data_IF_430208338486
#
_entry.id   IF_430208338486
#
_cell.length_a   1.000
_cell.length_b   1.000
_cell.length_c   1.000
_cell.angle_alpha   90.00
_cell.angle_beta   90.00
_cell.angle_gamma   90.00
#
_symmetry.space_group_name_H-M   'P 1'
#
loop_
_entity.id
_entity.type
_entity.pdbx_description
1 polymer ?
#
# COMPACT_ATOMS: atom_id res chain seq x y z
N UNK A 1 -18.78 8.32 -39.20
CA UNK A 1 -17.53 9.14 -38.00
C UNK A 1 -16.68 7.81 -37.75
N UNK A 2 -15.25 7.67 -38.18
CA UNK A 2 -14.51 6.42 -37.75
C UNK A 2 -14.12 7.31 -36.71
N UNK A 3 -13.89 6.78 -35.42
CA UNK A 3 -13.41 7.53 -34.22
C UNK A 3 -12.23 6.30 -34.19
N UNK A 4 -11.13 6.89 -34.70
CA UNK A 4 -9.92 5.69 -34.75
C UNK A 4 -9.14 6.22 -33.68
N UNK A 5 -9.26 4.77 -32.92
CA UNK A 5 -9.05 4.93 -30.77
C UNK A 5 -7.43 4.49 -31.52
N UNK A 6 -6.26 5.40 -31.36
CA UNK A 6 -5.15 5.79 -31.77
C UNK A 6 -4.60 5.20 -30.11
N UNK A 7 -4.32 3.70 -29.99
CA UNK A 7 -3.27 3.16 -29.19
C UNK A 7 -2.38 3.88 -28.76
N UNK A 8 -2.41 4.70 -27.68
CA UNK A 8 -1.39 5.11 -27.07
C UNK A 8 -0.23 3.94 -26.55
N UNK A 9 1.51 4.27 -27.08
CA UNK A 9 2.06 3.95 -26.71
C UNK A 9 2.44 3.51 -24.83
N UNK A 10 2.56 1.83 -24.61
CA UNK A 10 2.46 1.54 -23.29
C UNK A 10 2.92 3.06 -22.40
N UNK A 11 4.45 3.34 -22.58
CA UNK A 11 4.83 4.08 -22.28
C UNK A 11 4.46 5.76 -22.08
N UNK A 12 3.48 5.97 -22.93
CA UNK A 12 2.87 7.72 -23.03
C UNK A 12 1.32 7.29 -21.40
N UNK A 13 0.32 6.18 -21.32
CA UNK A 13 -0.39 5.57 -20.82
C UNK A 13 0.27 5.54 -19.56
N UNK A 14 1.11 4.82 -19.07
CA UNK A 14 1.99 4.89 -17.95
C UNK A 14 2.49 6.36 -17.31
N UNK A 15 2.68 7.68 -18.17
CA UNK A 15 3.03 8.52 -17.63
C UNK A 15 1.87 9.49 -17.53
N UNK A 16 0.85 9.20 -18.57
CA UNK A 16 -0.53 10.49 -18.03
C UNK A 16 -1.27 9.10 -16.41
N UNK A 17 -1.15 8.04 -16.82
CA UNK A 17 -1.58 7.84 -15.52
C UNK A 17 -0.49 8.53 -13.80
N UNK A 18 0.28 8.25 -14.22
CA UNK A 18 0.84 8.83 -13.26
C UNK A 18 0.90 10.90 -12.79
N UNK A 19 0.70 11.02 -14.07
CA UNK A 19 0.33 12.85 -14.00
C UNK A 19 -1.09 12.84 -13.19
N UNK A 20 -2.11 11.87 -13.77
CA UNK A 20 -3.57 12.00 -12.84
C UNK A 20 -3.43 11.21 -11.04
N UNK A 21 -2.83 10.89 -11.34
CA UNK A 21 -2.10 10.25 -10.06
C UNK A 21 -1.55 11.44 -9.11
N UNK A 22 -0.62 12.25 -9.76
CA UNK A 22 -0.26 13.41 -8.87
C UNK A 22 -0.80 14.49 -8.93
N UNK A 23 -2.28 14.87 -10.03
CA UNK A 23 -2.84 15.63 -9.76
C UNK A 23 -4.00 15.28 -8.29
N UNK A 24 -3.85 14.25 -8.09
CA UNK A 24 -4.86 13.77 -7.18
C UNK A 24 -4.30 13.67 -5.65
N UNK A 25 -2.80 14.27 -5.49
CA UNK A 25 -2.37 14.17 -4.42
C UNK A 25 -1.95 12.75 -3.67
N UNK A 26 -1.78 11.41 -4.82
CA UNK A 26 -1.68 10.71 -4.30
C UNK A 26 -0.09 10.40 -3.89
N UNK A 27 0.30 9.46 -2.69
CA UNK A 27 1.51 9.34 -2.51
C UNK A 27 2.13 8.45 -3.49
N UNK A 28 3.96 8.52 -3.46
CA UNK A 28 4.54 7.77 -4.28
C UNK A 28 4.60 6.06 -4.52
N UNK A 29 4.38 5.83 -3.05
CA UNK A 29 4.20 4.11 -2.86
C UNK A 29 2.83 4.04 -3.80
N UNK A 30 2.15 4.40 -3.44
CA UNK A 30 0.64 3.76 -4.04
C UNK A 30 0.76 4.23 -5.76
N UNK A 31 1.21 5.36 -5.97
CA UNK A 31 1.83 5.31 -7.52
C UNK A 31 2.50 4.35 -7.80
N UNK A 32 3.43 3.56 -7.36
CA UNK A 32 4.00 2.64 -7.53
C UNK A 32 3.30 1.33 -7.64
N UNK A 33 2.72 1.22 -7.06
CA UNK A 33 1.31 -0.14 -6.74
C UNK A 33 0.33 0.07 -7.88
N UNK A 34 0.14 1.13 -7.76
CA UNK A 34 -1.09 0.85 -8.75
C UNK A 34 -0.60 0.97 -10.47
N UNK A 35 0.76 1.19 -10.52
CA UNK A 35 1.28 1.12 -11.96
C UNK A 35 1.76 -0.45 -11.51
N UNK A 36 2.17 -1.19 -10.60
CA UNK A 36 2.79 -2.51 -10.88
C UNK A 36 1.23 -3.37 -11.13
N UNK A 37 0.11 -3.05 -10.50
CA UNK A 37 -0.94 -3.82 -10.82
C UNK A 37 -1.59 -3.53 -12.26
N UNK A 38 -1.65 -2.22 -13.06
CA UNK A 38 -1.83 -1.94 -14.33
C UNK A 38 -0.75 -2.80 -15.00
N UNK A 39 0.57 -2.90 -14.45
CA UNK A 39 1.77 -3.91 -15.28
C UNK A 39 1.28 -5.44 -15.43
N UNK A 40 0.97 -6.14 -14.48
CA UNK A 40 0.46 -7.27 -13.75
C UNK A 40 -0.95 -7.63 -15.21
N UNK A 41 -1.55 -6.54 -14.79
CA UNK A 41 -2.58 -6.97 -15.71
C UNK A 41 -2.55 -6.74 -17.61
N UNK A 42 -1.49 -5.88 -17.74
CA UNK A 42 -1.37 -5.61 -19.37
C UNK A 42 -0.52 -7.05 -19.49
N UNK A 43 0.82 -7.37 -18.67
CA UNK A 43 1.24 -9.02 -19.14
C UNK A 43 0.25 -9.85 -18.55
N UNK A 44 -0.70 -10.00 -18.10
CA UNK A 44 -1.92 -10.91 -18.67
C UNK A 44 -3.02 -10.88 -19.53
N UNK A 45 -3.36 -9.43 -20.28
CA UNK A 45 -3.48 -9.58 -21.16
C UNK A 45 -3.14 -9.65 -22.75
N UNK A 46 -1.96 -9.52 -22.70
CA UNK A 46 -0.66 -9.77 -23.30
C UNK A 46 -0.96 -8.64 -24.64
N UNK A 47 -1.88 -7.45 -24.37
CA UNK A 47 -2.05 -6.46 -25.37
C UNK A 47 -2.41 -5.34 -24.42
N UNK A 48 -2.05 -4.13 -25.27
CA UNK A 48 -2.31 -2.93 -24.24
C UNK A 48 -3.49 -2.62 -23.48
N UNK A 49 -3.28 -1.91 -22.18
CA UNK A 49 -4.60 -2.22 -21.20
C UNK A 49 -5.88 -1.17 -21.69
N UNK A 50 -5.80 -0.32 -22.82
CA UNK A 50 -6.78 0.44 -23.15
C UNK A 50 -7.54 0.07 -24.36
N UNK A 51 -6.88 -1.24 -24.56
CA UNK A 51 -8.12 -1.75 -25.65
C UNK A 51 -8.68 -3.06 -24.81
N UNK A 52 -8.96 -2.88 -23.39
CA UNK A 52 -9.42 -4.07 -22.84
C UNK A 52 -10.42 -3.90 -22.59
N UNK A 53 -11.77 -4.85 -22.69
CA UNK A 53 -13.20 -5.05 -22.09
C UNK A 53 -13.45 -5.46 -20.92
N UNK A 54 -14.67 -5.15 -20.42
CA UNK A 54 -15.27 -5.57 -18.97
C UNK A 54 -15.08 -7.26 -18.63
N UNK A 55 -15.01 -7.86 -19.44
CA UNK A 55 -15.13 -9.35 -19.92
C UNK A 55 -13.36 -9.86 -19.60
N UNK A 56 -12.82 -9.29 -19.98
CA UNK A 56 -11.01 -9.27 -19.94
C UNK A 56 -10.67 -8.97 -17.95
N UNK A 57 -11.18 -7.83 -17.73
CA UNK A 57 -11.33 -7.67 -16.37
C UNK A 57 -11.80 -8.89 -15.44
N UNK A 58 -12.91 -9.51 -15.38
CA UNK A 58 -13.68 -10.37 -14.78
C UNK A 58 -12.28 -11.53 -15.23
N UNK A 59 -12.11 -12.03 -15.61
CA UNK A 59 -10.98 -13.27 -16.57
C UNK A 59 -10.11 -12.81 -15.32
N UNK A 60 -9.28 -11.70 -15.63
CA UNK A 60 -7.92 -11.53 -14.78
C UNK A 60 -7.87 -11.64 -13.11
N UNK A 61 -9.31 -11.37 -12.72
CA UNK A 61 -9.51 -11.54 -11.50
C UNK A 61 -9.88 -12.93 -11.09
N UNK A 62 -10.57 -13.80 -11.81
CA UNK A 62 -10.96 -15.02 -11.94
C UNK A 62 -9.39 -16.19 -11.93
N UNK A 63 -8.26 -15.18 -12.77
CA UNK A 63 -6.74 -15.94 -13.04
C UNK A 63 -6.21 -15.64 -11.66
N UNK A 64 -6.45 -14.62 -10.80
CA UNK A 64 -5.96 -14.16 -9.62
C UNK A 64 -6.24 -14.90 -8.34
N UNK A 65 -7.92 -15.44 -8.47
CA UNK A 65 -8.14 -16.73 -7.76
C UNK A 65 -7.95 -17.93 -7.96
N UNK A 66 -8.01 -18.23 -8.66
CA UNK A 66 -6.90 -19.17 -9.25
C UNK A 66 -5.76 -19.96 -8.39
N UNK A 67 -4.97 -18.49 -8.67
CA UNK A 67 -3.36 -18.48 -8.54
C UNK A 67 -3.99 -18.14 -6.92
N UNK A 68 -5.03 -18.48 -6.32
CA UNK A 68 -4.57 -18.33 -4.97
C UNK A 68 -4.35 -16.97 -4.12
N UNK A 69 -3.92 -15.91 -4.95
CA UNK A 69 -3.66 -14.33 -4.43
C UNK A 69 -4.75 -14.24 -3.43
N UNK A 70 -3.95 -13.32 -2.08
CA UNK A 70 -4.67 -13.16 -1.47
C UNK A 70 -5.64 -11.56 -1.81
N UNK A 71 -7.10 -11.74 -0.96
CA UNK A 71 -8.39 -10.90 -0.90
C UNK A 71 -7.90 -9.17 -1.06
N UNK A 72 -6.83 -9.01 -0.39
CA UNK A 72 -6.18 -7.56 -0.22
C UNK A 72 -5.01 -7.08 -1.36
N UNK A 73 -4.72 -8.20 -1.96
CA UNK A 73 -3.71 -7.68 -3.26
C UNK A 73 -4.89 -7.73 -4.48
N UNK A 74 -5.76 -8.95 -4.38
CA UNK A 74 -7.23 -8.26 -5.56
C UNK A 74 -7.47 -7.03 -5.34
N UNK A 75 -8.20 -6.98 -3.96
CA UNK A 75 -8.61 -5.71 -3.78
C UNK A 75 -7.88 -4.33 -4.28
N UNK A 76 -7.01 -4.46 -3.97
CA UNK A 76 -5.52 -3.43 -4.32
C UNK A 76 -5.49 -3.36 -6.30
N UNK A 77 -5.69 -4.63 -6.51
CA UNK A 77 -5.79 -4.53 -8.11
C UNK A 77 -6.88 -4.06 -8.91
N UNK A 78 -7.88 -4.21 -7.76
CA UNK A 78 -9.58 -3.66 -8.38
C UNK A 78 -9.37 -2.17 -8.50
N UNK A 79 -9.05 -1.49 -6.95
CA UNK A 79 -8.29 0.20 -6.89
C UNK A 79 -7.59 0.87 -8.28
N UNK A 80 -6.64 -0.01 -8.54
CA UNK A 80 -5.90 0.80 -9.53
C UNK A 80 -6.10 0.48 -10.71
N UNK A 81 -7.35 -0.82 -11.36
CA UNK A 81 -7.74 -0.56 -12.67
C UNK A 81 -9.01 -0.02 -12.78
N UNK A 82 -9.46 0.17 -11.37
CA UNK A 82 -10.95 1.24 -11.52
C UNK A 82 -10.01 2.97 -11.64
N UNK A 83 -8.92 3.22 -10.81
CA UNK A 83 -8.37 4.12 -11.13
C UNK A 83 -7.86 4.48 -12.81
N UNK A 84 -7.29 3.49 -13.06
CA UNK A 84 -7.03 3.60 -15.14
C UNK A 84 -7.99 3.61 -15.54
N UNK A 85 -8.98 3.13 -15.48
CA UNK A 85 -10.14 3.25 -16.44
C UNK A 85 -11.55 4.12 -16.44
N UNK A 86 -11.13 4.54 -15.34
CA UNK A 86 -11.96 5.85 -15.10
C UNK A 86 -11.62 7.34 -14.99
N UNK A 87 -10.43 7.35 -14.64
CA UNK A 87 -9.89 8.96 -14.56
C UNK A 87 -8.65 8.77 -15.50
N UNK A 88 -8.09 8.11 -16.14
CA UNK A 88 -6.91 7.83 -17.17
C UNK A 88 -7.63 7.69 -18.26
N UNK A 89 -8.35 6.44 -18.95
CA UNK A 89 -9.11 5.92 -20.03
C UNK A 89 -10.39 7.09 -19.85
N UNK A 90 -11.13 7.38 -18.90
CA UNK A 90 -12.37 7.87 -19.30
C UNK A 90 -13.45 6.62 -19.37
N UNK A 91 -13.13 5.54 -19.40
CA UNK A 91 -13.78 4.56 -19.67
C UNK A 91 -14.81 3.54 -18.67
N UNK A 92 -15.28 4.54 -17.67
CA UNK A 92 -15.86 3.89 -16.40
C UNK A 92 -16.62 2.59 -16.50
N UNK A 93 -17.70 2.00 -17.71
CA UNK A 93 -18.14 1.16 -17.91
C UNK A 93 -17.34 -0.15 -17.96
N UNK A 94 -16.19 -0.07 -18.26
CA UNK A 94 -15.28 -0.79 -18.11
C UNK A 94 -15.35 -1.35 -16.86
N UNK A 95 -14.88 -0.39 -16.26
CA UNK A 95 -14.41 -0.85 -14.49
C UNK A 95 -15.73 -1.33 -13.85
N UNK A 96 -16.80 -1.32 -14.39
CA UNK A 96 -17.95 -1.87 -13.78
C UNK A 96 -17.78 -3.51 -13.56
N UNK A 97 -17.31 -4.21 -14.05
CA UNK A 97 -17.28 -5.74 -14.48
C UNK A 97 -16.14 -6.07 -13.23
N UNK A 98 -15.46 -5.13 -12.40
CA UNK A 98 -14.46 -5.27 -11.07
C UNK A 98 -15.59 -5.44 -10.23
N UNK A 99 -15.24 -6.83 -8.96
CA UNK A 99 -15.93 -6.26 -8.48
C UNK A 99 -14.95 -6.60 -6.58
N UNK A 100 -15.43 -5.64 -5.85
CA UNK A 100 -14.64 -6.08 -4.64
C UNK A 100 -14.77 -7.54 -3.63
N UNK A 101 -13.42 -7.49 -3.32
CA UNK A 101 -13.65 -9.15 -2.55
C UNK A 101 -14.03 -8.73 -0.94
N UNK A 102 -14.84 -9.04 -0.17
CA UNK A 102 -15.16 -9.29 1.23
C UNK A 102 -14.24 -10.08 1.62
N UNK A 103 -13.26 -9.38 2.58
CA UNK A 103 -12.28 -10.44 3.17
C UNK A 103 -13.18 -9.86 5.22
N UNK A 104 -13.22 -11.57 5.79
CA UNK A 104 -13.64 -11.30 7.08
C UNK A 104 -12.17 -10.82 7.40
N UNK A 105 -12.66 -9.52 8.73
CA UNK A 105 -11.48 -9.21 9.32
C UNK A 105 -10.97 -10.06 10.41
N UNK A 106 -9.53 -10.46 10.36
CA UNK A 106 -9.12 -11.06 11.03
C UNK A 106 -8.91 -10.73 12.89
N UNK A 107 -9.69 -10.91 13.14
CA UNK A 107 -9.10 -10.57 14.52
C UNK A 107 -7.84 -10.74 14.87
N UNK A 108 -6.95 -9.71 15.25
CA UNK A 108 -5.80 -9.68 16.02
C UNK A 108 -5.43 -9.78 17.06
N UNK A 109 -4.39 -10.72 17.55
CA UNK A 109 -4.15 -11.43 18.76
C UNK A 109 -3.90 -9.99 19.36
N UNK A 110 -4.21 -9.93 20.62
CA UNK A 110 -3.19 -8.76 21.17
C UNK A 110 -2.91 -8.91 22.40
N UNK A 111 -1.58 -8.89 22.93
CA UNK A 111 -0.46 -9.11 23.81
C UNK A 111 -1.10 -8.55 25.13
N UNK A 112 -1.05 -9.16 26.00
CA UNK A 112 -1.47 -8.71 27.42
C UNK A 112 -0.42 -7.88 27.89
N UNK A 113 -0.53 -7.04 29.15
CA UNK A 113 0.64 -6.27 29.81
C UNK A 113 1.54 -7.09 29.89
N UNK A 114 1.76 -8.12 30.82
CA UNK A 114 2.33 -9.08 30.85
C UNK A 114 3.18 -9.46 30.13
N UNK A 115 2.53 -10.40 29.11
CA UNK A 115 3.43 -10.49 27.69
C UNK A 115 4.00 -9.48 27.23
N UNK A 116 3.80 -8.02 26.70
CA UNK A 116 4.51 -6.84 26.64
C UNK A 116 5.69 -6.58 27.10
N UNK A 117 5.39 -7.12 29.02
CA UNK A 117 6.54 -6.92 29.63
C UNK A 117 7.62 -7.91 29.50
N UNK A 118 7.47 -8.83 29.09
CA UNK A 118 8.37 -10.25 28.96
C UNK A 118 8.53 -10.27 27.66
N UNK A 119 8.37 -9.72 26.59
CA UNK A 119 8.71 -9.54 25.37
C UNK A 119 9.51 -8.18 25.33
N UNK A 120 9.86 -6.88 25.99
CA UNK A 120 10.41 -6.28 26.58
C UNK A 120 11.57 -6.37 27.25
N UNK A 121 11.76 -7.00 28.24
CA UNK A 121 12.60 -7.83 28.86
C UNK A 121 13.42 -8.78 28.11
N UNK A 122 12.68 -9.96 27.44
CA UNK A 122 13.92 -10.37 26.74
C UNK A 122 14.51 -9.86 25.45
N UNK A 123 14.25 -8.62 25.19
CA UNK A 123 14.91 -7.94 24.20
C UNK A 123 16.42 -8.22 24.19
N UNK A 124 17.60 -8.19 23.39
CA UNK A 124 18.79 -8.18 23.62
C UNK A 124 19.45 -7.41 23.95
N UNK A 125 19.56 -6.12 24.36
CA UNK A 125 20.21 -5.39 24.89
C UNK A 125 19.60 -4.04 25.41
N UNK A 126 19.82 -2.98 25.75
CA UNK A 126 19.35 -1.78 26.23
C UNK A 126 18.57 -0.80 24.83
N UNK A 127 19.28 -1.18 23.66
CA UNK A 127 18.73 -0.43 22.54
C UNK A 127 17.55 -0.72 21.99
N UNK A 128 17.47 -2.34 21.62
CA UNK A 128 15.70 -2.96 22.15
C UNK A 128 15.01 -2.37 23.02
N UNK A 129 15.65 -2.76 23.93
CA UNK A 129 14.38 -2.49 25.62
C UNK A 129 13.80 -1.03 25.21
N UNK A 130 14.95 -0.12 25.15
CA UNK A 130 14.05 1.51 24.89
C UNK A 130 13.35 1.45 23.40
N UNK A 131 13.82 0.74 22.41
CA UNK A 131 12.85 1.20 21.41
C UNK A 131 11.68 0.27 21.48
N UNK A 132 11.17 -0.47 22.18
CA UNK A 132 10.06 -1.74 22.06
C UNK A 132 10.01 -0.72 23.67
N UNK A 133 9.61 -0.21 24.45
CA UNK A 133 9.25 0.25 25.50
C UNK A 133 8.79 1.71 24.76
N UNK A 134 9.36 2.58 23.88
CA UNK A 134 9.27 3.86 23.33
C UNK A 134 7.63 3.46 22.46
N UNK A 135 7.68 2.55 21.45
CA UNK A 135 6.79 2.16 20.86
C UNK A 135 5.45 1.62 21.48
N UNK A 136 5.73 0.83 22.41
CA UNK A 136 4.32 -0.01 23.39
C UNK A 136 3.63 1.41 24.26
N UNK A 137 4.89 2.69 24.75
CA UNK A 137 4.12 3.26 25.79
C UNK A 137 3.62 5.13 24.98
N UNK A 138 4.16 4.95 23.52
CA UNK A 138 3.84 5.76 22.76
C UNK A 138 3.01 5.20 21.62
N UNK A 139 2.83 3.76 21.63
CA UNK A 139 1.79 3.63 20.58
C UNK A 139 1.94 3.64 19.09
N UNK A 140 3.44 3.42 19.09
CA UNK A 140 4.03 3.92 17.70
C UNK A 140 4.31 2.63 17.13
N UNK A 141 3.95 2.86 15.35
CA UNK A 141 4.43 2.02 14.50
C UNK A 141 6.16 1.44 14.38
N UNK A 142 6.22 0.92 14.00
CA UNK A 142 8.20 0.37 13.57
C UNK A 142 8.57 1.20 13.20
N UNK A 143 8.14 1.59 12.01
CA UNK A 143 8.51 2.82 10.85
C UNK A 143 8.67 4.17 11.42
N UNK A 144 7.53 4.06 12.62
CA UNK A 144 8.17 5.63 13.43
C UNK A 144 8.76 5.87 14.25
N UNK A 145 9.26 4.40 14.77
CA UNK A 145 10.22 4.74 15.87
C UNK A 145 11.36 4.29 15.26
N UNK A 146 11.52 3.46 14.29
CA UNK A 146 12.62 4.03 12.87
C UNK A 146 13.30 5.27 12.43
N UNK A 147 12.28 6.10 12.11
CA UNK A 147 11.91 7.59 11.68
C UNK A 147 12.93 8.42 13.11
N UNK A 148 12.36 8.50 14.27
CA UNK A 148 12.49 8.79 15.53
C UNK A 148 14.59 9.13 15.80
N UNK A 149 14.66 7.21 15.54
CA UNK A 149 16.25 6.73 16.02
C UNK A 149 17.28 8.01 14.86
N UNK A 150 16.98 8.21 13.53
CA UNK A 150 17.32 9.15 12.57
C UNK A 150 17.37 10.35 12.84
N UNK A 151 16.65 11.05 13.13
CA UNK A 151 16.42 12.53 13.81
C UNK A 151 16.80 12.90 15.18
N UNK A 152 17.17 11.97 15.96
CA UNK A 152 18.17 11.99 17.26
C UNK A 152 19.77 12.41 16.44
N UNK A 153 19.84 11.33 16.19
CA UNK A 153 21.01 11.45 15.48
C UNK A 153 21.66 12.76 15.12
N UNK A 154 20.98 13.60 14.40
CA UNK A 154 21.52 15.06 13.77
C UNK A 154 20.81 16.31 15.11
N UNK A 155 20.45 15.70 16.67
CA UNK A 155 19.70 16.46 17.42
C UNK A 155 20.46 15.93 18.94
N UNK A 156 21.75 16.34 19.04
CA UNK A 156 22.87 16.14 19.84
C UNK A 156 22.95 17.28 20.85
N UNK A 157 22.10 16.96 22.32
CA UNK A 157 22.57 17.95 23.24
C UNK A 157 21.44 17.85 24.37
N UNK A 158 19.72 18.09 23.95
CA UNK A 158 18.86 18.29 25.19
C UNK A 158 17.94 17.94 25.22
N UNK A 159 17.49 16.68 24.44
CA UNK A 159 15.68 16.08 24.36
C UNK A 159 16.22 14.43 25.15
N UNK A 160 17.49 14.25 25.59
CA UNK A 160 17.43 12.81 26.35
C UNK A 160 17.15 13.15 27.34
N UNK A 161 17.00 14.47 28.26
CA UNK A 161 16.87 14.28 29.17
C UNK A 161 15.63 13.96 30.09
N UNK A 162 14.46 14.88 28.98
CA UNK A 162 13.58 15.19 29.62
C UNK A 162 12.47 13.29 29.82
N UNK A 163 12.87 12.66 28.44
CA UNK A 163 12.36 11.23 28.47
C UNK A 163 12.42 10.07 29.47
N UNK A 164 13.74 10.69 30.66
CA UNK A 164 14.23 10.02 32.00
C UNK A 164 13.38 10.12 33.04
N UNK A 165 12.79 11.53 33.01
CA UNK A 165 11.93 12.11 33.75
C UNK A 165 10.39 11.24 33.86
N UNK A 166 9.92 11.27 32.90
CA UNK A 166 8.72 10.58 32.87
C UNK A 166 8.94 9.04 32.72
N UNK A 167 9.44 8.24 33.06
CA UNK A 167 10.18 6.57 33.49
C UNK A 167 9.57 6.67 35.20
N UNK A 168 9.62 7.53 35.81
CA UNK A 168 9.52 7.28 37.73
C UNK A 168 8.09 7.74 38.01
N UNK A 169 7.33 7.43 37.83
CA UNK A 169 6.14 7.52 37.78
C UNK A 169 5.02 6.48 37.46
#
# INVERSE_FOLDING_TARGET
>A
MDTTITSAPIGSLRERMLQDMKLRGLGAHTQQDYIRHVRSFAAFLGRPPDTARAEDLRRFQLDQHRRAVGPATINAAVSALRFLFTMTLKQPEVALGLSVIRSEPKLREVLSVEEAARLIEAAPGIKYKAAFSVAYGAGLRVSEVMRARTSASHACGSTLLSLAVWMRV
#
